data_IF_421462713354
#
_entry.id   IF_421462713354
#
_cell.length_a   1.000
_cell.length_b   1.000
_cell.length_c   1.000
_cell.angle_alpha   90.00
_cell.angle_beta   90.00
_cell.angle_gamma   90.00
#
_symmetry.space_group_name_H-M   'P 1'
#
loop_
_entity.id
_entity.type
_entity.pdbx_description
1 polymer ?
#
# COMPACT_ATOMS: atom_id res chain seq x y z
N UNK A 1 7.64 29.03 -21.04
CA UNK A 1 8.62 27.85 -21.45
C UNK A 1 8.49 26.34 -21.52
N UNK A 2 8.53 26.18 -19.80
CA UNK A 2 8.04 24.29 -19.81
C UNK A 2 6.66 24.27 -19.81
N UNK A 3 5.71 24.54 -19.76
CA UNK A 3 4.52 24.31 -19.94
C UNK A 3 4.01 24.43 -21.30
N UNK A 4 4.88 25.55 -21.99
CA UNK A 4 4.63 25.22 -23.18
C UNK A 4 5.09 23.63 -24.08
N UNK A 5 5.98 23.28 -23.58
CA UNK A 5 6.92 22.76 -24.09
C UNK A 5 6.25 21.19 -24.03
N UNK A 6 5.01 21.13 -22.81
CA UNK A 6 4.46 19.73 -22.27
C UNK A 6 3.38 19.84 -22.81
N UNK A 7 2.51 21.28 -23.77
CA UNK A 7 1.00 21.34 -24.17
C UNK A 7 1.69 20.63 -25.53
N UNK A 8 3.06 21.34 -26.39
CA UNK A 8 3.25 20.48 -27.82
C UNK A 8 3.54 19.16 -27.55
N UNK A 9 3.98 18.60 -26.21
CA UNK A 9 4.25 16.96 -26.62
C UNK A 9 2.86 16.39 -26.01
N UNK A 10 1.84 16.67 -25.75
CA UNK A 10 0.57 16.74 -25.40
C UNK A 10 -0.21 16.54 -26.82
N UNK A 11 0.10 18.02 -27.36
CA UNK A 11 -0.59 18.00 -29.14
C UNK A 11 -0.19 16.82 -29.69
N UNK A 12 1.19 16.60 -30.06
CA UNK A 12 1.98 15.70 -30.71
C UNK A 12 1.99 14.02 -30.56
N UNK A 13 1.65 13.81 -29.12
CA UNK A 13 2.03 12.32 -28.81
C UNK A 13 1.14 11.24 -29.39
N UNK A 14 -0.02 11.92 -29.75
CA UNK A 14 -0.85 10.88 -30.61
C UNK A 14 -0.78 10.12 -31.89
N UNK A 15 0.35 11.23 -32.58
CA UNK A 15 1.14 11.46 -33.56
C UNK A 15 2.56 10.66 -33.78
N UNK A 16 2.81 10.49 -32.77
CA UNK A 16 4.36 9.97 -32.72
C UNK A 16 4.71 8.62 -33.84
N UNK A 17 4.01 8.36 -34.80
CA UNK A 17 4.32 7.59 -35.63
C UNK A 17 4.30 8.16 -37.32
N UNK A 18 4.17 9.48 -37.32
CA UNK A 18 4.06 10.89 -38.30
C UNK A 18 5.55 10.99 -38.04
N UNK A 19 6.41 11.04 -39.26
CA UNK A 19 8.29 11.77 -39.21
C UNK A 19 7.75 13.31 -38.45
N UNK A 20 7.70 14.19 -39.23
CA UNK A 20 7.19 15.58 -38.67
C UNK A 20 7.13 15.61 -36.99
N UNK A 21 6.13 14.69 -36.57
CA UNK A 21 5.59 14.69 -35.29
C UNK A 21 6.87 14.52 -34.53
N UNK A 22 7.16 13.35 -34.84
CA UNK A 22 8.30 12.50 -34.21
C UNK A 22 9.54 13.13 -33.99
N UNK A 23 10.14 14.23 -35.46
CA UNK A 23 11.12 14.94 -35.02
C UNK A 23 10.69 16.07 -34.16
N UNK A 24 9.23 16.81 -34.15
CA UNK A 24 9.46 17.81 -33.22
C UNK A 24 9.19 17.74 -31.96
N UNK A 25 8.79 16.33 -31.65
CA UNK A 25 8.66 15.52 -29.88
C UNK A 25 9.84 15.66 -30.03
N UNK A 26 11.63 14.91 -30.45
CA UNK A 26 12.35 14.81 -30.57
C UNK A 26 13.20 15.89 -30.01
N UNK A 27 12.39 17.20 -30.57
CA UNK A 27 13.35 18.58 -30.41
C UNK A 27 12.76 18.86 -28.94
N UNK A 28 11.44 18.77 -28.38
CA UNK A 28 10.86 18.80 -27.49
C UNK A 28 11.57 18.34 -26.08
N UNK A 29 11.82 17.27 -26.24
CA UNK A 29 12.50 16.02 -25.08
C UNK A 29 14.17 16.68 -24.94
N UNK A 30 14.46 17.16 -26.60
CA UNK A 30 15.73 17.40 -26.40
C UNK A 30 15.92 19.00 -25.24
N UNK A 31 15.18 20.26 -25.54
CA UNK A 31 14.89 20.99 -24.56
C UNK A 31 14.60 20.55 -23.41
N UNK A 32 13.81 19.84 -23.11
CA UNK A 32 13.29 19.52 -21.64
C UNK A 32 15.01 18.69 -21.04
N UNK A 33 15.58 18.20 -21.60
CA UNK A 33 16.76 17.39 -20.90
C UNK A 33 17.70 18.55 -20.80
N UNK A 34 18.28 19.29 -21.24
CA UNK A 34 18.36 20.81 -21.30
C UNK A 34 18.04 21.78 -20.19
N UNK A 35 16.69 22.02 -20.34
CA UNK A 35 15.88 22.71 -19.11
C UNK A 35 16.30 21.89 -17.91
N UNK A 36 16.33 20.50 -17.54
CA UNK A 36 15.99 19.77 -16.31
C UNK A 36 17.71 19.59 -16.44
N UNK A 37 18.44 19.58 -17.06
CA UNK A 37 20.21 19.81 -16.70
C UNK A 37 20.12 21.47 -16.14
N UNK A 38 20.21 21.90 -16.74
CA UNK A 38 20.30 23.39 -15.97
C UNK A 38 19.87 23.72 -14.14
N UNK A 39 19.05 22.91 -14.15
CA UNK A 39 18.22 22.88 -12.79
C UNK A 39 18.84 22.03 -12.02
N UNK A 40 19.65 21.16 -12.38
CA UNK A 40 20.36 20.18 -11.76
C UNK A 40 19.88 19.26 -11.58
N UNK A 41 18.95 18.79 -12.03
CA UNK A 41 18.06 17.47 -11.78
C UNK A 41 18.24 16.57 -12.35
N UNK A 42 18.82 16.58 -13.39
CA UNK A 42 19.14 15.12 -14.34
C UNK A 42 21.03 14.80 -14.22
N UNK A 43 21.53 15.42 -13.02
CA UNK A 43 22.78 15.44 -13.34
C UNK A 43 23.23 14.29 -12.30
N UNK A 44 22.95 13.64 -11.50
CA UNK A 44 22.60 12.25 -10.68
C UNK A 44 21.37 11.50 -10.57
N UNK A 45 21.57 10.28 -10.59
CA UNK A 45 20.44 9.71 -10.21
C UNK A 45 19.26 9.82 -9.37
N UNK A 46 17.78 10.28 -9.97
CA UNK A 46 16.92 10.88 -9.50
C UNK A 46 16.42 10.12 -7.96
N UNK A 47 17.44 8.77 -7.30
CA UNK A 47 16.73 7.96 -6.54
C UNK A 47 17.47 7.21 -5.83
N UNK A 48 18.87 8.66 -6.02
CA UNK A 48 20.48 7.81 -5.17
C UNK A 48 20.06 7.93 -3.62
N UNK A 49 19.20 9.18 -3.13
CA UNK A 49 18.80 9.67 -1.69
C UNK A 49 18.04 8.25 -1.57
N UNK A 50 17.28 7.80 -2.09
CA UNK A 50 16.64 6.28 -1.51
C UNK A 50 17.53 5.27 -1.68
N UNK A 51 18.24 5.19 -2.02
CA UNK A 51 18.96 3.67 -2.32
C UNK A 51 19.99 3.10 -1.16
N UNK A 52 20.70 4.27 -0.35
CA UNK A 52 21.18 4.26 1.08
C UNK A 52 20.48 4.46 2.21
N UNK A 53 19.07 4.88 1.69
CA UNK A 53 18.40 5.22 3.00
C UNK A 53 17.96 3.52 4.33
N UNK A 54 18.40 3.74 5.13
CA UNK A 54 18.17 2.68 6.27
C UNK A 54 17.08 3.17 7.10
N UNK A 55 17.04 2.04 7.77
CA UNK A 55 16.23 2.14 9.02
C UNK A 55 17.00 1.29 10.62
N UNK A 56 16.48 1.86 11.59
CA UNK A 56 17.19 1.75 12.65
C UNK A 56 16.72 0.14 13.36
N UNK A 57 17.39 -0.82 13.47
CA UNK A 57 16.62 -2.19 13.77
C UNK A 57 17.13 -2.41 15.38
N UNK A 58 16.19 -3.22 16.41
CA UNK A 58 16.36 -3.57 17.35
C UNK A 58 17.22 -4.98 17.64
N UNK A 59 18.13 -4.49 17.57
CA UNK A 59 19.10 -6.13 17.28
C UNK A 59 18.66 -7.39 18.13
N UNK A 60 19.24 -6.54 19.31
CA UNK A 60 18.85 -7.95 20.36
C UNK A 60 17.23 -8.06 20.72
N UNK A 61 16.44 -7.29 20.98
CA UNK A 61 14.87 -7.76 21.29
C UNK A 61 14.47 -8.55 19.89
N UNK A 62 14.57 -8.01 18.69
CA UNK A 62 14.44 -9.13 17.76
C UNK A 62 15.21 -10.58 17.48
N UNK A 63 16.31 -10.67 17.61
CA UNK A 63 17.03 -11.69 18.21
C UNK A 63 16.45 -12.71 18.77
N UNK A 64 16.33 -11.93 20.02
CA UNK A 64 15.83 -12.92 21.07
C UNK A 64 14.37 -13.38 20.76
N UNK A 65 13.41 -12.66 20.17
CA UNK A 65 12.27 -13.19 19.17
C UNK A 65 12.21 -14.37 18.26
N UNK A 66 13.31 -14.02 17.77
CA UNK A 66 13.59 -14.88 16.36
C UNK A 66 14.70 -15.87 17.03
N UNK A 67 15.35 -16.15 17.75
CA UNK A 67 16.07 -17.29 18.24
C UNK A 67 15.08 -18.98 18.18
N UNK A 68 15.95 -19.56 17.57
CA UNK A 68 15.50 -21.26 17.52
C UNK A 68 14.03 -21.59 17.02
N UNK A 69 13.10 -19.97 15.84
CA UNK A 69 11.67 -20.12 15.57
C UNK A 69 11.40 -20.44 14.47
N UNK A 70 10.68 -21.13 14.00
CA UNK A 70 10.26 -21.33 12.87
C UNK A 70 9.53 -20.18 12.00
N UNK A 71 10.17 -19.17 11.01
CA UNK A 71 9.56 -18.36 10.47
C UNK A 71 8.88 -18.63 9.08
N UNK A 72 7.12 -18.09 8.76
CA UNK A 72 6.22 -18.75 7.68
C UNK A 72 6.76 -17.05 6.77
N UNK A 73 7.47 -16.53 5.72
CA UNK A 73 7.33 -16.08 4.70
C UNK A 73 6.26 -16.52 3.54
N UNK A 74 4.95 -15.91 3.17
CA UNK A 74 4.34 -15.76 1.80
C UNK A 74 4.77 -14.77 1.01
N UNK A 75 4.76 -14.88 -0.44
CA UNK A 75 5.80 -14.34 -1.20
C UNK A 75 7.11 -13.58 -1.23
N UNK A 76 7.46 -14.93 -0.40
CA UNK A 76 9.25 -14.70 0.29
C UNK A 76 9.98 -14.84 -1.24
N UNK A 77 9.60 -15.39 -2.25
CA UNK A 77 10.19 -15.21 -3.62
C UNK A 77 10.06 -13.92 -4.10
N UNK A 78 9.15 -13.32 -3.85
CA UNK A 78 9.07 -11.80 -4.21
C UNK A 78 10.15 -10.71 -4.07
N UNK A 79 10.12 -8.94 -4.37
CA UNK A 79 10.72 -8.26 -3.87
C UNK A 79 11.12 -8.27 -2.67
N UNK A 80 10.56 -7.84 -2.04
CA UNK A 80 10.99 -7.21 -0.44
C UNK A 80 10.48 -8.62 0.55
N UNK A 81 9.77 -10.17 0.10
CA UNK A 81 9.31 -11.20 0.55
C UNK A 81 11.43 -12.20 0.41
N UNK A 82 11.81 -11.61 -0.60
CA UNK A 82 13.12 -12.64 -0.44
C UNK A 82 14.34 -11.41 -0.20
N UNK A 83 14.44 -10.61 0.20
CA UNK A 83 14.78 -9.74 0.92
C UNK A 83 14.72 -9.79 2.59
N UNK A 84 13.40 -10.12 2.63
CA UNK A 84 13.31 -10.53 3.97
C UNK A 84 13.92 -11.77 4.68
N UNK A 85 13.59 -12.96 3.71
CA UNK A 85 13.78 -13.78 3.89
C UNK A 85 16.08 -13.86 3.84
N UNK A 86 16.51 -13.50 3.30
CA UNK A 86 18.12 -13.17 3.27
C UNK A 86 18.11 -12.28 4.70
N UNK A 87 17.57 -11.65 4.99
CA UNK A 87 17.66 -10.72 6.77
C UNK A 87 17.05 -11.67 7.80
N UNK A 88 16.18 -12.44 7.78
CA UNK A 88 16.30 -13.58 8.55
C UNK A 88 16.86 -14.24 8.65
N UNK A 89 17.71 -14.75 7.42
CA UNK A 89 19.29 -15.54 8.13
C UNK A 89 19.78 -14.91 8.66
N UNK A 90 19.84 -13.76 8.90
CA UNK A 90 21.42 -13.42 9.47
C UNK A 90 21.20 -13.31 11.39
N UNK A 91 19.78 -14.05 11.37
CA UNK A 91 19.62 -14.63 13.12
C UNK A 91 19.51 -15.98 13.18
N UNK A 92 19.61 -16.14 14.35
CA UNK A 92 19.35 -17.72 14.54
C UNK A 92 17.95 -18.59 14.60
N UNK A 93 17.38 -18.13 13.51
CA UNK A 93 15.87 -18.89 13.56
C UNK A 93 16.31 -20.63 12.97
N UNK A 94 15.68 -21.32 13.74
CA UNK A 94 15.37 -22.68 13.43
C UNK A 94 15.20 -22.83 12.00
N UNK A 95 14.13 -22.23 11.22
CA UNK A 95 13.72 -22.38 10.03
C UNK A 95 12.78 -21.73 9.07
N UNK A 96 13.37 -21.18 8.14
CA UNK A 96 12.44 -20.33 7.27
C UNK A 96 11.49 -20.94 6.23
N UNK A 97 10.30 -21.06 6.24
CA UNK A 97 9.23 -21.73 5.13
C UNK A 97 8.78 -20.41 4.26
N UNK A 98 9.24 -20.80 2.69
CA UNK A 98 8.94 -19.79 2.12
C UNK A 98 7.47 -20.64 0.79
N UNK A 99 6.53 -19.90 1.15
CA UNK A 99 5.21 -20.13 0.22
C UNK A 99 5.40 -18.67 -0.46
N UNK A 100 5.51 -19.63 -1.94
CA UNK A 100 5.54 -18.86 -2.78
C UNK A 100 4.47 -19.78 -4.11
N UNK A 101 4.02 -18.81 -5.18
CA UNK A 101 3.43 -19.21 -6.71
C UNK A 101 4.74 -19.80 -7.43
N UNK A 102 5.72 -18.49 -7.31
CA UNK A 102 6.98 -19.07 -7.84
C UNK A 102 7.83 -20.08 -7.18
N UNK A 103 9.03 -20.72 -8.58
CA UNK A 103 9.92 -21.44 -8.35
C UNK A 103 11.00 -20.72 -8.20
N UNK A 104 12.02 -21.11 -6.78
CA UNK A 104 12.87 -20.27 -6.67
C UNK A 104 14.01 -20.62 -7.72
N UNK A 105 14.49 -19.81 -8.52
CA UNK A 105 15.63 -19.83 -9.46
C UNK A 105 16.94 -20.75 -8.62
N UNK A 106 17.59 -19.78 -7.70
CA UNK A 106 18.42 -20.47 -7.10
C UNK A 106 18.08 -20.10 -5.70
N UNK A 107 17.68 -20.95 -4.59
CA UNK A 107 18.16 -21.50 -3.11
C UNK A 107 19.17 -21.54 -2.82
N UNK A 108 20.91 -21.00 -2.49
CA UNK A 108 22.06 -20.84 -2.61
C UNK A 108 22.49 -21.01 -1.10
N UNK A 109 21.54 -20.06 -0.48
CA UNK A 109 22.95 -19.46 0.49
C UNK A 109 22.57 -20.56 2.34
N UNK A 110 21.47 -21.26 2.25
CA UNK A 110 21.00 -21.78 3.58
C UNK A 110 20.44 -22.88 3.34
N UNK A 111 20.35 -24.30 2.67
CA UNK A 111 19.67 -25.07 2.40
C UNK A 111 19.01 -25.70 3.23
N UNK A 112 19.65 -26.07 4.40
CA UNK A 112 19.15 -26.98 5.69
C UNK A 112 17.92 -25.88 6.39
N UNK A 113 17.98 -24.67 6.66
CA UNK A 113 16.84 -23.83 7.60
C UNK A 113 16.44 -23.35 6.19
N UNK A 114 16.12 -23.29 5.36
CA UNK A 114 14.99 -22.73 4.20
C UNK A 114 14.68 -23.73 3.21
N UNK A 115 12.72 -23.81 3.63
CA UNK A 115 11.67 -25.06 3.19
C UNK A 115 10.85 -23.80 2.25
N UNK A 116 10.91 -24.31 0.71
CA UNK A 116 10.16 -24.13 0.11
C UNK A 116 8.57 -24.73 -0.53
N UNK A 117 7.76 -24.00 -0.53
CA UNK A 117 6.37 -24.58 -1.34
C UNK A 117 6.01 -24.31 -2.09
N UNK A 118 5.62 -24.54 -3.28
CA UNK A 118 4.82 -24.01 -4.47
C UNK A 118 3.12 -23.70 -3.47
N UNK A 119 2.83 -22.69 -3.33
CA UNK A 119 1.84 -22.30 -2.49
C UNK A 119 1.00 -21.28 -2.57
N UNK A 120 -0.19 -21.22 -3.30
CA UNK A 120 -1.51 -20.13 -3.91
C UNK A 120 -1.45 -19.95 -2.10
N UNK A 121 -1.87 -18.32 -1.93
CA UNK A 121 -2.32 -18.31 -0.15
C UNK A 121 -3.80 -18.49 -0.31
N UNK A 122 -4.74 -18.60 -1.80
CA UNK A 122 -6.07 -19.00 -1.84
C UNK A 122 -5.98 -20.40 -1.39
N UNK A 123 -5.05 -21.51 -1.22
CA UNK A 123 -5.65 -22.56 -1.18
C UNK A 123 -5.78 -22.93 0.45
N UNK A 124 -6.55 -22.52 1.04
CA UNK A 124 -6.43 -23.12 2.60
C UNK A 124 -5.99 -23.94 2.91
N UNK A 125 -6.37 -25.60 2.10
CA UNK A 125 -6.32 -27.12 2.63
C UNK A 125 -4.89 -26.90 2.58
N UNK A 126 -3.97 -26.64 1.96
CA UNK A 126 -2.44 -26.72 1.86
C UNK A 126 -2.04 -25.75 3.00
N UNK A 127 -2.56 -24.37 3.36
CA UNK A 127 -1.80 -23.48 4.24
C UNK A 127 -1.65 -24.46 5.90
N UNK A 128 -3.17 -24.93 5.99
CA UNK A 128 -3.07 -25.70 6.88
C UNK A 128 -2.56 -26.98 7.32
N UNK A 129 -2.23 -27.61 6.21
CA UNK A 129 -1.27 -29.04 6.59
C UNK A 129 0.10 -28.02 6.38
N UNK A 130 0.45 -26.81 5.84
CA UNK A 130 1.98 -26.42 5.87
C UNK A 130 1.80 -25.86 7.41
N UNK A 131 1.14 -25.42 8.10
CA UNK A 131 0.87 -24.46 9.25
C UNK A 131 0.82 -25.75 10.61
N UNK A 132 0.34 -26.61 10.31
CA UNK A 132 0.00 -27.78 11.33
C UNK A 132 1.65 -28.73 11.34
N UNK A 133 2.26 -28.62 10.33
CA UNK A 133 2.91 -29.83 10.33
C UNK A 133 4.18 -29.35 11.08
N UNK A 134 4.31 -27.39 10.55
CA UNK A 134 5.77 -26.53 10.73
C UNK A 134 5.52 -25.88 11.63
N UNK A 135 4.21 -25.25 12.28
CA UNK A 135 4.39 -25.40 13.62
C UNK A 135 5.03 -23.70 13.80
N UNK A 136 4.31 -22.70 13.06
CA UNK A 136 5.44 -21.48 12.71
C UNK A 136 5.07 -20.48 13.88
N UNK A 137 6.05 -19.81 14.12
CA UNK A 137 6.28 -19.03 15.56
C UNK A 137 6.10 -17.74 15.12
N UNK A 138 6.22 -17.09 13.42
CA UNK A 138 6.29 -15.61 13.49
C UNK A 138 5.89 -15.82 11.74
N UNK A 139 5.05 -15.13 11.31
CA UNK A 139 4.35 -15.22 9.66
C UNK A 139 4.57 -13.62 9.41
N UNK A 140 4.72 -13.62 8.42
CA UNK A 140 5.54 -12.47 7.33
C UNK A 140 4.17 -12.47 6.44
N UNK A 141 3.27 -12.23 6.23
CA UNK A 141 2.81 -12.23 4.75
C UNK A 141 2.80 -11.22 4.17
N UNK A 142 3.74 -10.80 3.26
CA UNK A 142 4.19 -10.21 1.69
C UNK A 142 3.85 -11.01 0.42
N UNK A 143 2.78 -11.66 0.51
CA UNK A 143 1.84 -12.28 -0.73
C UNK A 143 0.76 -11.13 -0.94
N UNK A 144 0.28 -11.09 -2.48
CA UNK A 144 -0.28 -10.42 -3.08
C UNK A 144 -0.17 -9.75 -4.35
N UNK A 145 -1.22 -9.44 -5.41
CA UNK A 145 -0.87 -8.59 -6.26
C UNK A 145 -0.78 -7.25 -6.05
N UNK A 146 0.57 -6.48 -6.54
CA UNK A 146 0.38 -5.56 -6.38
C UNK A 146 0.53 -4.23 -7.66
N UNK A 147 0.13 -4.96 -9.09
CA UNK A 147 -0.14 -3.71 -10.02
C UNK A 147 -1.71 -3.24 -10.25
N UNK A 148 -1.59 -1.87 -9.94
CA UNK A 148 -2.83 -1.32 -9.85
C UNK A 148 -4.07 -1.27 -11.18
N UNK A 149 -3.20 -1.70 -12.40
CA UNK A 149 -3.30 -1.63 -14.03
C UNK A 149 -3.86 -3.14 -14.05
N UNK A 150 -3.01 -4.27 -13.57
CA UNK A 150 -3.19 -5.63 -13.84
C UNK A 150 -4.76 -5.48 -12.67
N UNK A 151 -5.00 -4.74 -11.23
CA UNK A 151 -5.62 -4.98 -10.84
C UNK A 151 -7.13 -5.00 -11.19
N UNK A 152 -7.04 -3.74 -12.27
CA UNK A 152 -8.80 -3.11 -12.77
C UNK A 152 -9.39 -4.40 -13.89
N UNK A 153 -8.35 -5.23 -14.52
CA UNK A 153 -8.34 -5.82 -15.34
C UNK A 153 -8.89 -7.34 -14.67
N UNK A 154 -7.75 -7.63 -13.78
CA UNK A 154 -8.08 -8.99 -13.07
C UNK A 154 -8.65 -9.12 -11.81
N UNK A 155 -9.95 -8.51 -11.61
CA UNK A 155 -10.74 -7.89 -10.50
C UNK A 155 -10.69 -9.52 -9.69
N UNK A 156 -11.39 -10.46 -10.19
CA UNK A 156 -11.80 -11.85 -9.45
C UNK A 156 -9.91 -12.58 -8.75
N UNK A 157 -9.00 -12.60 -9.59
CA UNK A 157 -7.93 -12.68 -9.21
C UNK A 157 -7.12 -12.26 -8.07
N UNK A 158 -7.38 -10.71 -7.83
CA UNK A 158 -7.12 -9.62 -7.53
C UNK A 158 -7.51 -10.41 -5.83
N UNK A 159 -8.82 -10.31 -6.31
CA UNK A 159 -9.40 -10.37 -4.94
C UNK A 159 -9.37 -11.36 -4.03
N UNK A 160 -9.34 -12.67 -4.73
CA UNK A 160 -8.91 -14.04 -4.69
C UNK A 160 -7.65 -13.82 -3.82
N UNK A 161 -6.46 -13.47 -4.27
CA UNK A 161 -5.47 -13.60 -3.54
C UNK A 161 -5.03 -12.50 -2.55
N UNK A 162 -5.46 -10.95 -3.06
CA UNK A 162 -5.24 -10.23 -1.74
C UNK A 162 -6.12 -10.22 -0.25
N UNK A 163 -7.58 -10.51 -1.01
CA UNK A 163 -8.68 -10.54 0.45
C UNK A 163 -8.80 -11.81 0.83
N UNK A 164 -8.87 -12.85 -0.09
CA UNK A 164 -9.23 -14.35 0.64
C UNK A 164 -7.67 -14.29 0.86
N UNK A 165 -6.90 -14.70 0.13
CA UNK A 165 -5.56 -14.99 0.48
C UNK A 165 -5.34 -14.42 1.80
N UNK A 166 -5.58 -13.09 2.08
CA UNK A 166 -5.27 -12.97 3.74
C UNK A 166 -5.93 -13.41 4.45
N UNK A 167 -7.04 -13.56 4.49
CA UNK A 167 -7.62 -14.31 5.09
C UNK A 167 -7.72 -15.49 5.60
N UNK A 168 -7.19 -16.45 4.57
CA UNK A 168 -6.75 -17.84 4.97
C UNK A 168 -5.17 -17.71 5.68
N UNK A 169 -4.82 -16.77 5.29
CA UNK A 169 -3.35 -17.07 5.99
C UNK A 169 -3.90 -16.58 7.87
N UNK A 170 -4.90 -15.55 7.95
CA UNK A 170 -5.18 -15.49 9.04
C UNK A 170 -5.61 -16.78 10.14
N UNK A 171 -6.93 -17.29 8.77
CA UNK A 171 -7.37 -18.58 9.71
C UNK A 171 -6.15 -19.65 9.93
N UNK A 172 -5.41 -19.71 9.12
CA UNK A 172 -4.02 -20.75 8.91
C UNK A 172 -3.34 -20.59 10.79
N UNK A 173 -3.21 -18.83 11.17
CA UNK A 173 -2.41 -18.48 12.23
C UNK A 173 -3.29 -18.48 13.17
N UNK A 174 -4.41 -18.73 13.66
CA UNK A 174 -5.59 -18.62 14.44
C UNK A 174 -5.54 -20.09 14.90
N UNK A 175 -5.50 -21.23 14.12
CA UNK A 175 -5.85 -22.85 14.22
C UNK A 175 -4.47 -22.92 14.80
N UNK A 176 -3.80 -22.35 14.91
CA UNK A 176 -2.00 -23.18 14.72
C UNK A 176 -1.74 -22.19 15.97
N UNK A 177 -2.20 -21.00 16.39
CA UNK A 177 -2.01 -20.36 17.89
C UNK A 177 -0.47 -19.63 18.16
N UNK A 178 -0.25 -19.30 16.64
CA UNK A 178 1.45 -18.49 16.40
C UNK A 178 1.20 -16.69 17.27
N UNK A 179 2.66 -16.54 17.43
CA UNK A 179 2.83 -15.94 18.08
C UNK A 179 2.76 -14.24 17.51
N UNK A 180 2.89 -14.44 16.33
CA UNK A 180 2.55 -13.24 15.82
C UNK A 180 2.38 -13.23 14.08
N UNK A 181 1.90 -12.21 13.37
CA UNK A 181 1.60 -12.51 11.89
C UNK A 181 1.85 -10.87 12.10
N UNK A 182 2.63 -10.73 10.35
CA UNK A 182 2.73 -9.17 10.03
C UNK A 182 2.60 -9.14 8.81
N UNK A 183 1.76 -8.13 7.90
CA UNK A 183 1.33 -8.04 6.82
C UNK A 183 1.83 -6.64 6.40
N UNK A 184 2.44 -7.22 5.14
CA UNK A 184 3.04 -6.06 4.08
C UNK A 184 1.35 -5.18 3.64
N UNK A 185 1.12 -4.03 3.82
CA UNK A 185 0.33 -3.35 3.16
C UNK A 185 1.04 -1.84 1.90
N UNK A 186 0.44 -0.99 1.87
CA UNK A 186 0.41 0.08 1.27
C UNK A 186 -0.17 1.23 1.61
N UNK A 187 0.99 2.64 1.36
CA UNK A 187 0.67 4.02 1.36
C UNK A 187 -0.66 3.61 0.71
N UNK A 188 -1.53 3.14 -0.95
CA UNK A 188 -2.57 3.59 -1.14
C UNK A 188 -3.51 3.51 -0.15
N UNK A 189 -3.21 2.11 1.19
CA UNK A 189 -5.05 2.07 2.32
C UNK A 189 -4.92 2.87 2.94
N UNK A 190 -4.07 4.08 2.50
CA UNK A 190 -4.11 5.55 4.25
C UNK A 190 -5.86 5.96 3.71
N UNK A 191 -5.77 5.79 2.07
CA UNK A 191 -7.09 6.93 1.45
C UNK A 191 -8.10 6.00 2.22
N UNK A 192 -9.18 7.36 2.80
CA UNK A 192 -10.24 6.60 3.25
C UNK A 192 -11.43 5.60 2.65
N UNK A 193 -11.94 6.36 1.30
CA UNK A 193 -12.40 5.56 0.56
C UNK A 193 -11.80 5.34 -1.12
N UNK A 194 -12.15 4.67 -1.32
CA UNK A 194 -11.39 4.24 -3.12
C UNK A 194 -12.04 3.27 -3.77
N UNK A 195 -12.19 3.20 -5.14
CA UNK A 195 -12.91 2.32 -6.18
C UNK A 195 -12.06 2.27 -6.99
N UNK A 196 -10.42 2.45 -6.38
CA UNK A 196 -9.57 1.17 -7.06
C UNK A 196 -9.12 -0.11 -6.46
N UNK A 197 -9.22 -0.85 -7.23
CA UNK A 197 -9.57 -2.82 -6.75
C UNK A 197 -8.29 -3.01 -6.08
N UNK A 198 -7.17 -2.70 -6.30
CA UNK A 198 -5.82 -2.39 -5.11
C UNK A 198 -5.80 -2.29 -4.48
N UNK A 199 -6.30 -0.63 -4.01
CA UNK A 199 -6.09 0.12 -2.97
C UNK A 199 -7.36 -0.30 -1.64
N UNK A 200 -8.33 -0.75 -2.36
CA UNK A 200 -9.63 -1.24 -1.50
C UNK A 200 -9.13 -2.73 -1.07
N UNK A 201 -8.60 -3.29 -2.02
CA UNK A 201 -8.21 -4.75 -1.38
C UNK A 201 -7.43 -4.60 -0.22
N UNK A 202 -6.21 -3.64 -0.46
CA UNK A 202 -5.30 -3.77 0.85
C UNK A 202 -5.97 -3.33 1.80
N UNK A 203 -6.71 -2.40 1.76
CA UNK A 203 -7.37 -1.58 3.06
C UNK A 203 -8.40 -2.84 3.62
N UNK A 204 -8.89 -3.68 3.09
CA UNK A 204 -9.78 -4.34 3.39
C UNK A 204 -8.79 -5.87 4.21
N UNK A 205 -8.03 -5.98 3.73
CA UNK A 205 -6.75 -6.79 4.47
C UNK A 205 -6.41 -6.02 5.64
N UNK A 206 -6.31 -4.80 5.84
CA UNK A 206 -5.87 -3.86 7.48
C UNK A 206 -6.78 -4.53 8.22
N UNK A 207 -7.95 -3.84 7.39
CA UNK A 207 -9.56 -4.47 8.54
C UNK A 207 -9.50 -5.97 8.92
N UNK A 208 -9.22 -6.92 8.16
CA UNK A 208 -8.85 -8.31 8.15
C UNK A 208 -8.12 -8.22 9.45
N UNK A 209 -6.94 -7.74 9.64
CA UNK A 209 -5.94 -7.73 10.68
C UNK A 209 -5.98 -7.06 12.17
N UNK A 210 -7.15 -6.05 11.55
CA UNK A 210 -7.27 -4.70 12.72
C UNK A 210 -8.45 -5.64 13.98
N UNK A 211 -9.55 -6.20 13.10
CA UNK A 211 -10.45 -7.25 13.71
C UNK A 211 -9.78 -8.37 14.27
N UNK A 212 -9.40 -8.99 13.82
CA UNK A 212 -8.63 -10.11 13.90
C UNK A 212 -7.84 -9.88 15.62
N UNK A 213 -7.14 -8.98 15.62
CA UNK A 213 -6.31 -8.88 16.74
C UNK A 213 -6.97 -8.41 17.88
N UNK A 214 -8.49 -7.93 17.84
CA UNK A 214 -9.05 -7.40 19.19
C UNK A 214 -9.44 -8.96 19.69
N UNK A 215 -9.78 -9.75 19.11
CA UNK A 215 -10.66 -10.87 19.93
C UNK A 215 -9.15 -12.45 19.46
N UNK A 216 -8.11 -12.31 19.01
CA UNK A 216 -7.46 -13.11 18.97
C UNK A 216 -5.88 -12.93 20.25
N UNK A 217 -6.07 -14.61 20.45
CA UNK A 217 -4.52 -14.73 21.47
C UNK A 217 -2.99 -14.22 21.21
N UNK A 218 -3.21 -14.27 19.29
CA UNK A 218 -2.18 -14.07 18.03
C UNK A 218 -1.64 -12.51 18.02
N UNK A 219 -0.42 -12.25 17.93
CA UNK A 219 -0.62 -11.09 17.83
C UNK A 219 -0.38 -10.29 16.21
N UNK A 220 -1.07 -9.15 15.75
CA UNK A 220 -1.21 -9.30 14.45
C UNK A 220 -0.43 -7.27 14.39
N UNK A 221 0.14 -7.30 13.36
CA UNK A 221 0.63 -6.28 12.84
C UNK A 221 0.70 -5.80 11.36
N UNK A 222 0.84 -4.51 11.02
CA UNK A 222 1.15 -3.91 9.76
C UNK A 222 2.61 -3.01 9.79
N UNK A 223 2.32 -2.94 8.05
CA UNK A 223 3.46 -1.88 7.65
C UNK A 223 3.17 -1.57 6.60
N UNK A 224 3.15 -0.19 6.51
CA UNK A 224 2.88 0.41 4.56
C UNK A 224 4.02 0.36 4.19
N UNK A 225 4.22 0.14 2.73
CA UNK A 225 5.15 1.05 2.03
C UNK A 225 4.34 1.89 0.90
N UNK A 226 5.45 2.44 0.70
CA UNK A 226 5.49 3.96 -0.42
C UNK A 226 5.84 2.93 -1.68
N UNK A 227 6.37 3.28 -2.96
CA UNK A 227 6.73 2.76 -4.01
C UNK A 227 8.32 2.21 -3.56
N UNK A 228 8.32 0.54 -3.63
CA UNK A 228 9.77 0.06 -3.52
C UNK A 228 10.35 0.43 -4.48
N UNK A 229 11.61 0.51 -4.81
CA UNK A 229 12.92 1.69 -6.13
C UNK A 229 13.26 -0.29 -6.76
N UNK A 230 13.38 -1.19 -6.24
CA UNK A 230 13.77 -2.47 -6.52
C UNK A 230 13.56 -3.06 -7.69
N UNK A 231 11.82 -3.01 -7.53
CA UNK A 231 10.91 -3.80 -8.31
C UNK A 231 10.17 -2.81 -9.20
N UNK A 232 10.12 -1.24 -8.69
CA UNK A 232 9.66 -0.41 -10.13
C UNK A 232 9.44 -1.13 -11.37
N UNK A 233 7.93 -0.61 -11.06
CA UNK A 233 7.38 -1.08 -12.72
C UNK A 233 7.86 -0.16 -13.42
N UNK A 234 7.42 1.42 -13.03
CA UNK A 234 7.81 2.75 -13.85
C UNK A 234 9.31 2.69 -13.91
N UNK A 235 9.83 2.70 -13.21
CA UNK A 235 11.34 2.86 -13.20
C UNK A 235 12.19 1.96 -14.34
N UNK A 236 11.86 0.79 -14.21
CA UNK A 236 12.29 -0.76 -15.00
C UNK A 236 11.52 -0.45 -16.31
N UNK A 237 10.53 0.18 -16.93
CA UNK A 237 9.84 0.76 -18.19
C UNK A 237 10.42 1.95 -18.97
N UNK A 238 11.04 2.79 -17.96
CA UNK A 238 11.53 4.07 -18.35
C UNK A 238 12.86 3.47 -19.02
N UNK A 239 13.59 2.71 -17.93
CA UNK A 239 14.80 2.25 -18.15
C UNK A 239 14.76 1.68 -19.36
N UNK A 240 13.71 0.43 -19.75
CA UNK A 240 13.74 -0.31 -21.13
C UNK A 240 12.91 0.47 -22.12
N UNK A 241 12.31 1.42 -22.23
CA UNK A 241 12.28 2.28 -23.58
C UNK A 241 12.90 2.99 -24.01
N UNK A 242 13.71 4.19 -23.05
CA UNK A 242 14.98 4.55 -22.75
C UNK A 242 16.25 3.81 -24.27
N UNK A 243 15.79 2.45 -23.92
CA UNK A 243 17.51 2.13 -24.76
C UNK A 243 17.33 0.93 -25.65
N UNK A 244 15.48 0.66 -25.73
CA UNK A 244 15.29 -0.51 -26.63
C UNK A 244 13.65 0.27 -27.55
N UNK A 245 13.07 1.44 -27.03
CA UNK A 245 11.95 1.83 -27.75
C UNK A 245 12.13 2.59 -28.83
N UNK A 246 11.17 2.91 -29.44
CA UNK A 246 11.26 4.17 -30.54
C UNK A 246 11.37 6.09 -29.74
N UNK A 247 10.54 5.87 -28.48
CA UNK A 247 10.22 6.63 -27.98
C UNK A 247 9.92 5.84 -26.19
N UNK A 248 9.71 6.57 -25.59
CA UNK A 248 9.70 6.80 -23.99
C UNK A 248 8.14 7.33 -23.87
N UNK A 249 7.28 6.40 -22.97
CA UNK A 249 6.18 6.81 -22.61
C UNK A 249 5.50 7.27 -21.17
N UNK A 250 5.05 8.23 -21.10
CA UNK A 250 5.02 9.03 -19.84
C UNK A 250 3.49 8.83 -19.80
N UNK A 251 2.65 9.15 -18.24
CA UNK A 251 0.93 8.98 -18.06
C UNK A 251 1.40 10.56 -18.42
N UNK A 252 1.83 11.60 -17.51
CA UNK A 252 1.67 13.29 -17.79
C UNK A 252 2.64 13.58 -17.22
N UNK A 253 3.09 15.07 -17.53
CA UNK A 253 4.60 15.81 -16.43
C UNK A 253 4.23 16.01 -15.64
N UNK A 254 4.55 16.12 -14.30
CA UNK A 254 4.46 16.62 -13.11
C UNK A 254 3.76 15.50 -11.83
N UNK A 255 3.61 13.82 -12.36
CA UNK A 255 3.85 12.77 -11.39
C UNK A 255 4.96 12.41 -10.72
N UNK A 256 4.74 12.85 -9.52
CA UNK A 256 5.37 12.80 -8.75
C UNK A 256 5.18 11.19 -7.70
N UNK A 257 6.42 10.68 -7.36
CA UNK A 257 6.92 9.39 -6.07
C UNK A 257 7.74 9.64 -5.35
N UNK A 258 7.31 8.91 -4.27
CA UNK A 258 8.11 8.62 -2.94
C UNK A 258 8.25 7.21 -3.14
N UNK A 259 9.88 6.93 -3.03
CA UNK A 259 10.47 5.51 -2.80
C UNK A 259 10.72 5.25 -1.71
N UNK A 260 10.99 3.73 -1.49
CA UNK A 260 11.55 3.09 -0.65
C UNK A 260 12.06 2.19 -1.10
N UNK A 261 13.77 1.82 -0.36
CA UNK A 261 14.36 0.25 -1.11
C UNK A 261 13.96 -0.67 -0.34
N UNK A 262 14.31 -2.19 -0.88
CA UNK A 262 13.70 -3.61 -0.43
C UNK A 262 14.18 -3.45 0.91
N UNK A 263 15.75 -3.24 1.42
CA UNK A 263 16.59 -3.59 2.96
C UNK A 263 15.23 -2.41 3.91
N UNK A 264 15.16 -1.40 3.30
CA UNK A 264 13.96 -0.75 4.56
C UNK A 264 12.92 -1.64 4.61
N UNK A 265 12.11 -1.90 3.54
CA UNK A 265 10.68 -2.51 4.03
C UNK A 265 11.25 -3.42 4.88
N UNK A 266 12.53 -4.40 4.30
CA UNK A 266 12.28 -5.76 5.35
C UNK A 266 12.68 -5.19 6.52
N UNK A 267 13.42 -4.38 6.97
CA UNK A 267 13.66 -3.30 8.54
C UNK A 267 12.64 -3.57 8.95
N UNK A 268 11.51 -2.40 8.03
CA UNK A 268 9.98 -1.84 8.47
C UNK A 268 9.21 -3.81 9.35
N UNK A 269 9.33 -4.38 8.36
CA UNK A 269 8.85 -5.75 8.61
C UNK A 269 9.27 -6.58 9.80
N UNK A 270 10.49 -6.68 10.04
CA UNK A 270 11.05 -6.86 11.49
C UNK A 270 11.00 -6.05 12.61
N UNK A 271 10.57 -5.03 12.07
CA UNK A 271 10.39 -3.76 13.44
C UNK A 271 9.16 -4.03 14.14
N UNK A 272 8.56 -4.32 13.17
CA UNK A 272 6.49 -4.80 13.05
C UNK A 272 6.95 -5.99 14.52
N UNK A 273 7.75 -6.67 14.74
CA UNK A 273 8.03 -7.67 15.41
C UNK A 273 7.58 -6.88 17.22
N UNK A 274 8.67 -6.08 17.35
CA UNK A 274 8.47 -5.42 18.59
C UNK A 274 7.76 -3.97 19.23
N UNK A 275 6.85 -3.74 18.22
CA UNK A 275 5.59 -2.79 18.12
C UNK A 275 4.25 -3.93 18.03
N UNK A 276 4.44 -4.62 18.22
CA UNK A 276 3.06 -5.67 18.38
C UNK A 276 2.39 -5.63 19.74
N UNK A 277 1.32 -5.96 19.93
CA UNK A 277 0.21 -6.05 21.11
C UNK A 277 -0.56 -6.43 20.92
N UNK A 278 -0.98 -7.51 22.25
CA UNK A 278 -2.21 -8.22 22.06
C UNK A 278 -3.62 -7.25 22.60
N UNK A 279 -4.04 -7.61 21.29
CA UNK A 279 -5.22 -7.27 21.59
C UNK A 279 -5.64 -5.62 20.66
N UNK A 280 -4.37 -5.75 20.05
CA UNK A 280 -4.50 -4.21 19.54
C UNK A 280 -3.45 -4.56 17.89
N UNK A 281 -4.41 -4.39 16.37
CA UNK A 281 -3.15 -3.94 15.59
C UNK A 281 -2.70 -2.41 15.29
N UNK A 282 -1.75 -2.61 15.33
CA UNK A 282 -0.67 -1.24 14.98
C UNK A 282 -0.09 -1.81 13.48
N UNK A 283 -0.12 -0.10 12.87
CA UNK A 283 0.85 -0.20 11.61
C UNK A 283 2.06 0.80 12.04
N UNK A 284 3.15 0.12 11.15
CA UNK A 284 4.49 1.03 11.45
C UNK A 284 4.65 1.80 9.54
N UNK A 285 5.22 2.78 9.27
CA UNK A 285 5.61 3.48 8.09
C UNK A 285 6.95 4.07 8.65
N UNK A 286 7.45 4.57 7.74
CA UNK A 286 8.70 5.26 7.35
C UNK A 286 8.58 6.63 7.73
N UNK A 287 9.35 7.45 8.67
CA UNK A 287 8.90 8.89 8.78
C UNK A 287 9.67 9.89 7.53
N UNK A 288 10.63 9.74 7.17
CA UNK A 288 11.10 10.52 6.19
C UNK A 288 11.05 9.74 4.65
N UNK A 289 10.48 9.98 3.93
CA UNK A 289 9.94 9.85 2.36
C UNK A 289 11.09 10.13 1.59
N UNK A 290 11.78 11.04 2.11
CA UNK A 290 12.60 12.06 0.96
C UNK A 290 12.00 12.73 0.46
N UNK A 291 12.49 13.64 -0.75
CA UNK A 291 11.49 14.37 -1.82
C UNK A 291 11.42 13.45 -2.70
N UNK A 292 9.66 13.99 -2.94
CA UNK A 292 8.82 12.94 -4.28
C UNK A 292 9.69 13.20 -5.71
N UNK A 293 9.86 12.10 -6.12
CA UNK A 293 10.90 12.20 -7.69
C UNK A 293 9.62 11.91 -8.62
N UNK A 294 9.96 13.07 -9.69
CA UNK A 294 9.26 13.03 -10.69
C UNK A 294 9.56 12.07 -11.88
N UNK A 295 8.44 11.26 -12.28
CA UNK A 295 8.93 10.51 -13.40
C UNK A 295 9.05 11.06 -14.79
N UNK A 296 8.87 12.72 -14.97
CA UNK A 296 9.35 12.53 -16.28
C UNK A 296 10.99 12.96 -16.17
N UNK A 297 11.45 13.44 -15.07
CA UNK A 297 13.09 13.67 -14.33
C UNK A 297 13.60 12.52 -14.56
N UNK A 298 13.07 11.24 -13.88
CA UNK A 298 13.44 10.07 -14.41
C UNK A 298 13.75 9.10 -15.73
N UNK A 299 12.68 9.50 -16.78
CA UNK A 299 12.72 9.60 -17.91
C UNK A 299 13.55 10.14 -18.79
N UNK A 300 14.10 11.63 -18.00
CA UNK A 300 15.13 12.47 -18.62
C UNK A 300 16.51 11.48 -18.73
N UNK A 301 16.54 11.33 -17.06
CA UNK A 301 17.97 10.73 -16.56
C UNK A 301 18.13 9.42 -17.06
N UNK A 302 17.13 8.70 -17.59
CA UNK A 302 17.47 7.26 -18.54
C UNK A 302 17.77 7.61 -19.89
N UNK A 303 17.44 8.95 -20.18
CA UNK A 303 17.45 8.91 -21.65
C UNK A 303 18.89 9.70 -21.82
N UNK A 304 19.06 10.35 -20.98
CA UNK A 304 20.70 10.90 -21.14
C UNK A 304 21.54 10.07 -20.44
N UNK A 305 21.30 8.95 -19.97
CA UNK A 305 22.60 7.97 -19.37
C UNK A 305 22.52 7.07 -20.92
N UNK A 306 21.57 6.72 -21.68
CA UNK A 306 21.46 5.51 -22.81
C UNK A 306 22.29 6.24 -24.16
N UNK A 307 22.59 7.59 -24.07
CA UNK A 307 22.83 8.57 -25.27
C UNK A 307 22.09 8.57 -26.14
N UNK A 308 20.82 8.10 -26.50
CA UNK A 308 20.24 7.93 -27.54
C UNK A 308 18.95 9.11 -27.44
N UNK A 309 18.90 9.42 -28.71
CA UNK A 309 17.50 10.87 -29.01
C UNK A 309 16.53 10.03 -29.60
N UNK A 310 15.68 9.79 -28.72
CA UNK A 310 14.20 9.78 -29.04
C UNK A 310 13.31 10.55 -28.06
N UNK A 311 11.97 10.68 -28.37
CA UNK A 311 10.75 11.49 -27.99
C UNK A 311 10.36 11.08 -26.45
N UNK A 312 9.62 11.50 -25.90
CA UNK A 312 9.20 11.57 -24.71
C UNK A 312 7.49 11.81 -25.75
N UNK A 313 6.57 10.60 -24.82
CA UNK A 313 5.19 11.18 -24.83
C UNK A 313 4.50 11.14 -23.67
N UNK A 314 3.20 12.00 -23.88
CA UNK A 314 2.03 11.64 -23.30
C UNK A 314 0.96 11.06 -23.33
N UNK A 315 0.76 10.09 -22.73
CA UNK A 315 -0.76 8.97 -23.01
C UNK A 315 -1.43 9.20 -21.86
N UNK A 316 -1.82 9.75 -20.90
CA UNK A 316 -2.73 9.88 -19.74
C UNK A 316 -3.13 8.72 -19.02
N UNK A 317 -3.30 9.27 -17.93
CA UNK A 317 -3.09 7.79 -16.46
C UNK A 317 -4.05 6.81 -17.16
N UNK A 318 -3.83 5.40 -17.41
CA UNK A 318 -4.58 4.38 -17.15
C UNK A 318 -5.51 4.25 -15.95
N UNK A 319 -6.42 3.49 -16.32
CA UNK A 319 -7.64 3.45 -14.90
C UNK A 319 -6.50 2.42 -14.02
N UNK A 320 -6.95 2.47 -12.84
CA UNK A 320 -6.05 2.05 -11.64
C UNK A 320 -4.78 3.43 -11.50
N UNK A 321 -4.81 4.17 -11.98
CA UNK A 321 -3.48 5.10 -11.66
C UNK A 321 -4.25 6.40 -12.17
N UNK A 322 -5.49 6.56 -12.02
CA UNK A 322 -6.06 7.58 -12.32
C UNK A 322 -6.90 8.35 -10.99
N UNK A 323 -6.88 8.11 -9.86
CA UNK A 323 -7.25 8.71 -9.12
C UNK A 323 -6.65 9.77 -8.17
N UNK A 324 -7.30 10.74 -8.26
CA UNK A 324 -7.13 12.47 -8.02
C UNK A 324 -6.77 12.30 -6.30
N UNK A 325 -5.43 13.25 -5.97
CA UNK A 325 -4.97 13.23 -5.02
C UNK A 325 -6.27 13.85 -3.97
N UNK A 326 -6.85 13.53 -2.57
CA UNK A 326 -7.88 14.28 -1.96
C UNK A 326 -6.80 15.14 -0.81
N UNK A 327 -6.76 16.44 -0.43
CA UNK A 327 -5.81 17.17 0.08
C UNK A 327 -6.23 17.17 1.62
N UNK A 328 -7.67 16.83 1.78
CA UNK A 328 -8.03 16.70 3.19
C UNK A 328 -7.14 15.33 3.78
N UNK A 329 -6.68 14.53 2.86
CA UNK A 329 -6.07 13.50 3.72
C UNK A 329 -4.42 13.42 4.55
N UNK A 330 -4.20 14.90 4.66
CA UNK A 330 -3.08 15.21 5.11
C UNK A 330 -3.69 16.44 5.67
N UNK A 331 -2.88 16.27 7.28
CA UNK A 331 -3.52 17.36 8.68
C UNK A 331 -2.21 18.66 8.11
N UNK A 332 -3.18 19.58 7.57
CA UNK A 332 -2.62 20.99 7.08
C UNK A 332 -2.02 21.85 8.52
N UNK A 333 -2.78 21.48 9.42
CA UNK A 333 -2.55 22.68 10.68
C UNK A 333 -1.12 22.29 11.26
N UNK A 334 -0.66 21.09 10.97
CA UNK A 334 1.06 20.89 11.20
C UNK A 334 1.64 20.45 10.02
N UNK A 335 2.25 21.12 9.16
CA UNK A 335 2.57 20.79 7.91
C UNK A 335 4.14 20.17 8.22
N UNK A 336 4.83 20.05 9.13
CA UNK A 336 6.09 19.14 9.79
C UNK A 336 5.84 17.81 9.70
N UNK A 337 4.63 17.71 10.28
CA UNK A 337 4.45 16.32 10.90
C UNK A 337 3.49 15.52 9.48
N UNK A 338 3.67 16.34 8.06
CA UNK A 338 2.97 15.75 6.65
C UNK A 338 3.70 13.76 6.20
N UNK A 339 2.90 13.28 6.45
CA UNK A 339 3.13 12.19 5.82
C UNK A 339 2.47 11.25 4.92
N UNK A 340 2.62 10.88 3.47
CA UNK A 340 1.67 10.54 2.52
C UNK A 340 1.32 8.88 3.20
N UNK A 341 1.53 8.18 3.53
CA UNK A 341 1.18 6.88 4.44
C UNK A 341 0.24 7.01 5.13
N UNK A 342 -0.24 7.97 5.85
CA UNK A 342 -0.96 8.38 7.20
C UNK A 342 -1.99 9.43 6.97
N UNK A 343 -3.25 9.23 6.85
CA UNK A 343 -4.61 10.17 6.86
C UNK A 343 -4.68 10.72 8.61
N UNK A 344 -5.68 11.64 8.31
CA UNK A 344 -5.68 12.93 9.46
C UNK A 344 -6.25 11.94 10.35
N UNK A 345 -7.25 10.73 10.27
CA UNK A 345 -8.01 10.16 10.88
C UNK A 345 -7.05 9.15 12.02
N UNK A 346 -6.33 8.67 11.37
CA UNK A 346 -4.80 7.57 12.05
C UNK A 346 -4.10 8.08 12.22
N UNK A 347 -3.80 9.59 12.41
CA UNK A 347 -2.84 10.51 12.83
C UNK A 347 -2.69 10.62 14.30
N UNK A 348 -4.18 10.52 14.62
CA UNK A 348 -4.56 10.89 16.32
C UNK A 348 -3.76 9.67 16.79
N UNK A 349 -3.32 8.66 16.95
CA UNK A 349 -3.05 7.05 17.59
C UNK A 349 -1.53 7.56 17.11
N UNK A 350 -0.80 7.97 16.41
CA UNK A 350 1.05 8.27 15.75
C UNK A 350 1.80 8.37 17.27
N UNK A 351 2.86 7.50 17.36
CA UNK A 351 3.71 7.96 18.13
C UNK A 351 4.89 7.30 17.53
N UNK A 352 6.21 8.18 17.56
CA UNK A 352 7.62 7.73 17.26
C UNK A 352 8.14 7.31 17.49
N UNK A 353 8.85 5.87 16.97
CA UNK A 353 9.58 5.33 17.20
C UNK A 353 11.02 6.02 17.77
N UNK A 354 11.29 5.11 18.96
CA UNK A 354 12.75 5.39 20.03
C UNK A 354 13.85 6.14 18.69
N UNK A 355 14.00 5.33 17.35
CA UNK A 355 14.87 5.74 16.94
C UNK A 355 14.66 6.92 15.59
N UNK A 356 13.66 7.31 16.11
CA UNK A 356 12.83 8.96 15.21
C UNK A 356 12.87 8.45 13.70
N UNK A 357 13.17 7.42 13.32
CA UNK A 357 12.55 7.16 11.98
C UNK A 357 11.32 6.73 11.13
N UNK A 358 10.37 5.76 11.68
CA UNK A 358 9.17 5.18 11.69
C UNK A 358 8.32 5.86 12.80
N UNK A 359 7.05 6.05 12.36
CA UNK A 359 5.67 6.07 12.86
C UNK A 359 5.03 4.94 13.05
N UNK A 360 4.48 4.41 14.54
CA UNK A 360 3.65 3.45 14.87
C UNK A 360 2.26 4.49 14.84
N UNK A 361 1.17 3.39 14.34
CA UNK A 361 -0.08 4.47 14.33
C UNK A 361 -0.87 3.08 14.30
N UNK A 362 -2.33 3.52 14.27
CA UNK A 362 -3.65 2.60 14.63
C UNK A 362 -4.77 2.86 13.38
N UNK A 363 -5.16 1.92 12.56
CA UNK A 363 -6.57 2.33 11.53
C UNK A 363 -7.58 2.35 12.83
N UNK A 364 -8.26 3.24 12.42
CA UNK A 364 -9.66 3.47 12.95
C UNK A 364 -10.73 2.33 12.57
N UNK A 365 -11.02 1.24 13.40
CA UNK A 365 -11.71 0.00 13.50
C UNK A 365 -13.18 -0.04 13.41
N UNK A 366 -13.33 -1.16 12.30
CA UNK A 366 -14.59 -0.88 11.62
C UNK A 366 -15.57 -1.81 12.54
N UNK A 367 -16.70 -2.06 12.58
CA UNK A 367 -17.58 -2.72 13.09
C UNK A 367 -17.89 -4.31 12.06
N UNK A 368 -17.15 -5.48 13.44
CA UNK A 368 -16.78 -6.94 12.32
C UNK A 368 -17.89 -7.45 11.60
N UNK A 369 -18.96 -7.09 12.15
CA UNK A 369 -20.51 -7.55 11.22
C UNK A 369 -20.34 -6.89 10.08
N UNK A 370 -19.92 -5.47 9.69
CA UNK A 370 -19.67 -5.26 8.05
C UNK A 370 -18.84 -5.83 7.45
N UNK A 371 -17.60 -6.42 8.04
CA UNK A 371 -16.94 -6.91 7.55
C UNK A 371 -17.10 -7.82 7.00
N UNK A 372 -17.48 -8.99 7.94
CA UNK A 372 -17.88 -10.26 7.75
C UNK A 372 -19.08 -10.12 6.93
N UNK A 373 -20.03 -9.47 6.54
CA UNK A 373 -21.04 -9.05 5.71
C UNK A 373 -20.27 -9.38 4.06
N UNK A 374 -19.48 -8.21 3.93
CA UNK A 374 -18.30 -8.23 2.72
C UNK A 374 -17.56 -9.21 2.41
N UNK A 375 -17.28 -10.12 3.71
CA UNK A 375 -16.43 -11.34 3.43
C UNK A 375 -17.16 -12.14 3.16
N UNK A 376 -18.48 -12.86 3.36
CA UNK A 376 -19.43 -13.75 3.30
C UNK A 376 -20.04 -13.20 1.43
N UNK A 377 -20.15 -12.13 1.17
CA UNK A 377 -20.71 -11.96 -0.21
C UNK A 377 -19.88 -11.55 -1.63
N UNK A 378 -18.02 -11.52 -0.87
CA UNK A 378 -17.46 -11.68 -1.47
C UNK A 378 -16.82 -13.08 -1.64
N UNK A 379 -17.04 -13.93 -1.20
CA UNK A 379 -16.58 -15.52 -1.15
C UNK A 379 -17.89 -15.97 -2.53
N UNK A 380 -18.77 -15.14 -2.48
CA UNK A 380 -20.44 -15.69 -3.24
C UNK A 380 -19.99 -15.48 -4.75
N UNK A 381 -19.37 -13.74 -4.70
CA UNK A 381 -18.78 -13.45 -5.94
C UNK A 381 -17.95 -13.06 -6.27
N UNK A 382 -16.95 -13.94 -5.82
CA UNK A 382 -15.32 -14.21 -6.43
C UNK A 382 -15.76 -15.21 -7.59
N UNK A 383 -15.22 -14.50 -8.78
CA UNK A 383 -15.53 -15.22 -10.13
C UNK A 383 -16.61 -14.64 -11.26
N UNK A 384 -17.50 -14.12 -10.43
CA UNK A 384 -18.69 -13.04 -11.23
C UNK A 384 -18.01 -12.12 -11.69
N UNK A 385 -18.47 -11.40 -12.45
CA UNK A 385 -18.28 -9.77 -13.05
C UNK A 385 -19.35 -8.72 -11.85
N UNK A 386 -19.86 -9.05 -11.08
CA UNK A 386 -20.14 -8.54 -10.02
C UNK A 386 -19.30 -8.46 -8.94
N UNK A 387 -18.06 -9.18 -9.25
CA UNK A 387 -16.92 -8.87 -7.91
C UNK A 387 -16.64 -7.51 -7.18
N UNK A 388 -16.27 -6.91 -8.25
CA UNK A 388 -16.23 -5.14 -8.27
C UNK A 388 -17.06 -4.27 -7.25
N UNK A 389 -18.64 -4.64 -7.73
CA UNK A 389 -19.14 -3.83 -6.76
C UNK A 389 -19.94 -4.67 -5.87
N UNK A 390 -19.62 -5.55 -5.67
CA UNK A 390 -19.78 -5.65 -4.09
C UNK A 390 -18.31 -5.62 -3.22
N UNK A 391 -16.97 -5.34 -3.48
CA UNK A 391 -15.82 -5.14 -2.97
C UNK A 391 -16.38 -3.68 -2.58
N UNK A 392 -16.55 -2.26 -3.43
CA UNK A 392 -17.30 -1.20 -3.72
C UNK A 392 -17.74 -1.29 -2.42
N UNK A 393 -19.54 -1.37 -2.53
CA UNK A 393 -20.35 -0.76 -1.84
C UNK A 393 -20.07 -1.80 -0.54
N UNK A 394 -19.51 -2.72 -0.49
CA UNK A 394 -18.60 -3.20 1.22
C UNK A 394 -17.90 -2.38 1.84
N UNK A 395 -17.10 -1.92 0.67
CA UNK A 395 -16.08 -0.98 1.40
C UNK A 395 -16.67 0.34 1.70
N UNK A 396 -17.66 0.54 1.42
CA UNK A 396 -18.59 2.08 1.44
C UNK A 396 -18.59 1.68 2.35
N UNK A 397 -19.94 0.80 2.78
CA UNK A 397 -20.39 0.68 4.39
C UNK A 397 -19.26 0.88 5.31
N UNK A 398 -18.31 -0.12 5.71
CA UNK A 398 -17.17 -0.15 6.15
C UNK A 398 -16.63 1.30 6.50
N UNK A 399 -16.61 2.16 5.53
CA UNK A 399 -16.15 3.05 6.00
C UNK A 399 -17.10 4.32 6.49
N UNK A 400 -18.34 4.19 6.36
CA UNK A 400 -19.58 4.56 6.60
C UNK A 400 -19.30 4.44 8.24
N UNK A 401 -19.05 3.49 8.37
CA UNK A 401 -19.24 3.03 10.34
C UNK A 401 -18.06 3.65 10.86
N UNK A 402 -16.90 3.51 9.85
CA UNK A 402 -15.50 4.20 10.63
C UNK A 402 -15.63 5.25 10.70
N UNK A 403 -16.71 6.28 9.98
CA UNK A 403 -16.38 7.66 10.36
C UNK A 403 -17.54 7.81 11.15
N UNK A 404 -18.35 7.10 11.85
CA UNK A 404 -19.06 7.75 13.08
C UNK A 404 -18.68 7.84 13.92
N UNK A 405 -17.34 7.18 14.39
CA UNK A 405 -16.30 7.00 15.18
C UNK A 405 -14.99 8.21 15.39
N UNK A 406 -15.39 8.87 14.25
CA UNK A 406 -14.30 9.92 14.07
C UNK A 406 -14.62 11.18 15.01
N UNK A 407 -14.42 11.95 15.96
CA UNK A 407 -14.75 13.61 15.84
C UNK A 407 -15.23 14.73 14.81
N UNK A 408 -16.27 14.99 14.92
CA UNK A 408 -16.79 16.20 14.18
C UNK A 408 -15.99 17.29 13.28
N UNK A 409 -15.22 17.59 14.21
CA UNK A 409 -14.40 18.78 14.18
C UNK A 409 -13.34 17.90 13.49
N UNK A 410 -12.52 16.83 13.11
CA UNK A 410 -10.95 16.55 12.35
C UNK A 410 -12.28 15.78 10.75
N UNK A 411 -13.29 15.47 10.94
CA UNK A 411 -14.03 15.58 9.53
C UNK A 411 -14.43 17.44 8.94
N UNK A 412 -14.29 18.00 9.71
CA UNK A 412 -14.98 19.35 9.01
C UNK A 412 -13.85 20.03 8.75
N UNK A 413 -12.18 19.49 9.25
CA UNK A 413 -11.01 20.28 8.99
C UNK A 413 -10.83 19.82 7.71
N UNK A 414 -11.10 18.27 7.84
CA UNK A 414 -10.60 17.79 6.49
C UNK A 414 -11.23 17.82 5.04
N UNK A 415 -12.53 18.14 5.46
CA UNK A 415 -13.08 18.85 4.15
C UNK A 415 -12.69 20.30 3.41
N UNK A 416 -12.76 20.88 5.12
CA UNK A 416 -12.01 22.43 4.81
C UNK A 416 -11.10 22.49 4.24
N UNK A 417 -9.92 21.77 4.25
CA UNK A 417 -8.72 21.73 3.89
C UNK A 417 -8.74 20.84 1.84
N UNK A 418 -9.82 19.84 2.31
CA UNK A 418 -9.96 19.00 0.93
C UNK A 418 -10.71 20.07 -0.36
N UNK A 419 -11.78 20.90 0.55
CA UNK A 419 -12.64 21.73 -0.55
C UNK A 419 -12.26 22.69 -1.20
N UNK A 420 -10.94 23.73 -0.51
CA UNK A 420 -10.64 24.64 -0.45
C UNK A 420 -10.03 24.90 -2.27
N UNK A 421 -10.75 26.20 -2.56
CA UNK A 421 -10.78 26.34 -3.98
C UNK A 421 -9.67 26.72 -4.54
N UNK A 422 -8.60 27.20 -3.95
CA UNK A 422 -7.23 27.67 -4.18
C UNK A 422 -6.47 26.33 -4.57
N UNK A 423 -6.84 25.22 -3.93
CA UNK A 423 -5.89 24.16 -3.97
C UNK A 423 -6.18 23.11 -4.76
N UNK A 424 -7.32 22.99 -5.43
CA UNK A 424 -8.30 22.12 -6.39
C UNK A 424 -7.20 22.03 -7.81
N UNK A 425 -6.20 22.71 -8.36
CA UNK A 425 -5.38 22.29 -9.15
C UNK A 425 -5.70 21.93 -10.44
N UNK A 426 -7.32 22.58 -11.10
CA UNK A 426 -7.62 22.35 -12.33
C UNK A 426 -9.47 20.65 -11.85
N UNK A 427 -9.12 20.58 -10.95
CA UNK A 427 -10.19 19.95 -10.34
C UNK A 427 -11.31 20.53 -9.58
N UNK A 428 -12.20 20.28 -9.85
CA UNK A 428 -13.98 20.42 -8.98
C UNK A 428 -13.82 19.64 -8.29
N UNK A 429 -14.75 20.24 -7.08
CA UNK A 429 -14.91 19.62 -5.99
C UNK A 429 -16.24 18.45 -6.10
N UNK A 430 -16.28 18.13 -7.58
CA UNK A 430 -17.54 17.11 -7.54
C UNK A 430 -16.26 16.06 -8.26
N UNK A 431 -15.10 15.88 -8.45
CA UNK A 431 -14.56 14.98 -8.62
C UNK A 431 -13.86 14.27 -7.13
N UNK A 432 -14.37 14.62 -5.91
CA UNK A 432 -13.94 14.04 -4.36
C UNK A 432 -15.34 13.71 -4.13
N UNK A 433 -17.09 13.71 -5.05
CA UNK A 433 -18.26 13.29 -4.61
C UNK A 433 -18.10 12.08 -3.24
N UNK A 434 -17.45 10.89 -4.18
CA UNK A 434 -17.69 9.71 -3.30
C UNK A 434 -17.07 9.69 -1.76
N UNK A 435 -16.21 10.20 -2.01
CA UNK A 435 -15.66 10.41 -0.40
C UNK A 435 -16.41 11.96 0.87
N UNK A 436 -16.11 12.52 -0.07
CA UNK A 436 -16.94 14.13 0.77
C UNK A 436 -18.72 13.90 1.06
N UNK A 437 -19.04 12.91 0.79
CA UNK A 437 -20.70 12.57 0.65
C UNK A 437 -20.31 11.95 1.83
N UNK A 438 -19.79 10.87 2.08
CA UNK A 438 -19.53 9.78 3.33
C UNK A 438 -19.04 10.91 4.31
N UNK A 439 -18.02 11.72 4.69
CA UNK A 439 -18.07 12.79 5.49
C UNK A 439 -19.35 13.76 5.87
N UNK A 440 -19.92 14.38 4.81
CA UNK A 440 -20.99 14.81 5.17
C UNK A 440 -21.87 13.75 5.39
N UNK A 441 -22.01 12.90 5.48
CA UNK A 441 -22.93 11.99 5.88
C UNK A 441 -22.83 11.27 7.38
N UNK A 442 -21.90 11.31 7.51
CA UNK A 442 -21.23 11.39 9.15
C UNK A 442 -21.60 12.07 10.07
N UNK A 443 -21.44 13.09 9.61
CA UNK A 443 -21.62 14.79 9.77
C UNK A 443 -23.30 14.70 10.40
N UNK A 444 -24.15 14.19 9.80
CA UNK A 444 -25.63 14.08 9.79
C UNK A 444 -26.10 13.28 10.86
N UNK A 445 -25.32 11.84 11.20
CA UNK A 445 -25.42 11.19 11.74
C UNK A 445 -25.11 11.02 13.44
N UNK A 446 -24.05 11.90 13.42
CA UNK A 446 -23.92 12.69 14.89
C UNK A 446 -24.83 12.84 15.78
N UNK A 447 -25.44 14.09 15.10
CA UNK A 447 -26.56 14.73 15.21
C UNK A 447 -27.90 14.10 15.55
N UNK A 448 -27.97 13.36 15.06
CA UNK A 448 -29.04 12.01 15.61
C UNK A 448 -28.53 11.28 16.83
N UNK A 449 -27.39 10.56 16.86
CA UNK A 449 -27.19 9.95 18.31
C UNK A 449 -27.46 10.83 19.45
N UNK A 450 -26.95 12.39 19.30
CA UNK A 450 -26.93 12.82 20.75
C UNK A 450 -28.63 13.07 21.07
N UNK A 451 -29.33 13.20 20.17
CA UNK A 451 -30.89 13.10 20.39
C UNK A 451 -31.23 11.71 20.99
N UNK A 452 -30.89 10.56 20.48
CA UNK A 452 -31.06 9.22 21.03
C UNK A 452 -30.16 9.35 22.41
N UNK A 453 -29.16 9.04 22.91
CA UNK A 453 -28.47 8.93 23.79
C UNK A 453 -29.23 9.65 24.76
N UNK A 454 -29.84 10.49 24.80
CA UNK A 454 -30.80 11.05 25.38
C UNK A 454 -32.28 10.14 26.12
N UNK A 455 -32.51 9.74 25.17
CA UNK A 455 -33.50 8.52 25.41
C UNK A 455 -33.40 6.76 25.18
N UNK A 456 -31.94 6.49 25.80
CA UNK A 456 -31.52 5.03 26.09
C UNK A 456 -30.74 5.09 27.03
N UNK A 457 -30.80 5.98 28.04
CA UNK A 457 -30.13 6.13 30.03
C UNK A 457 -30.74 5.13 30.59
N UNK A 458 -30.62 3.50 29.78
CA UNK A 458 -31.48 2.47 31.34
C UNK A 458 -31.51 1.08 30.80
N UNK A 459 -30.57 0.04 30.96
CA UNK A 459 -31.17 -1.15 30.76
C UNK A 459 -30.28 -1.73 30.16
N UNK A 460 -29.41 -2.54 29.71
CA UNK A 460 -29.21 -3.91 30.20
C UNK A 460 -27.84 -4.90 29.37
N UNK A 461 -27.03 -5.24 30.21
CA UNK A 461 -26.08 -6.20 30.21
C UNK A 461 -27.00 -7.51 30.24
N UNK A 462 -25.97 -9.00 29.79
CA UNK A 462 -26.00 -9.81 30.07
C UNK A 462 -27.43 -10.97 29.29
N UNK A 463 -26.82 -11.52 28.30
CA UNK A 463 -27.30 -12.89 27.63
C UNK A 463 -26.25 -13.13 26.05
N UNK A 464 -25.44 -14.01 25.96
CA UNK A 464 -25.33 -15.21 25.77
C UNK A 464 -25.55 -16.01 25.01
N UNK A 465 -24.59 -16.42 24.12
CA UNK A 465 -24.24 -17.23 22.75
C UNK A 465 -23.83 -18.49 22.93
N UNK A 466 -24.56 -19.71 22.94
CA UNK A 466 -23.99 -20.61 22.87
C UNK A 466 -24.78 -21.17 21.11
N UNK A 467 -23.37 -21.64 19.91
CA UNK A 467 -24.15 -22.05 18.73
C UNK A 467 -24.42 -23.59 18.44
N UNK A 468 -25.12 -23.81 17.86
CA UNK A 468 -25.00 -24.99 17.38
C UNK A 468 -24.09 -25.82 16.56
#
# INVERSE_FOLDING_TARGET
>A
MQEEIYDQIWKLSPFVNIPDAYTALKKCTSQLISLYHEQGRILDDPFEPVRHRTLALPMDPIEDMLRDSTCVVTGGLGCVGSRLVNELLRFNVRRIVILDIHDPQQLICCPDRLIHFHCDVANLPLLEKIFRFYRPDYVFHTAGQRDPGLAEVQVADTLRTNIIGTFNIVSACEATGIKQCVLASTGKASRYFTEEVYAASKKICEYIFDTTAKTSSVRYSMVRFTHILDNSIMNQQLAYESRHEPFISLHCPAKYVTAQNAAEAAYLLLNALTFSEKGQCKFLIVKNLAWPVESLEVALYHLKQSGRSVPIVFKGNPKGYSEQFFRGQLNWAKPDELNLLLNVYEHRFSTISPSRDMIISSIVSPDPRRLNDLMNNLRVAIGDHACREVLVNGLQKIVEDTLTRVPEEDTLNILHWGLEKEFLNGNSRADFNSITSLMFNSLKSVTRHQEEDHLWGGELLASGYRAP
#
